data_IF_309556314647
#
_entry.id   IF_309556314647
#
_cell.length_a   1.000
_cell.length_b   1.000
_cell.length_c   1.000
_cell.angle_alpha   90.00
_cell.angle_beta   90.00
_cell.angle_gamma   90.00
#
_symmetry.space_group_name_H-M   'P 1'
#
loop_
_entity.id
_entity.type
_entity.pdbx_description
1 polymer ?
#
# COMPACT_ATOMS: atom_id res chain seq x y z
N UNK A 1 -25.96 -13.23 -37.03
CA UNK A 1 -26.21 -13.89 -35.15
C UNK A 1 -27.96 -14.36 -35.41
N UNK A 2 -27.93 -15.33 -34.53
CA UNK A 2 -29.42 -15.94 -34.47
C UNK A 2 -29.92 -15.18 -33.42
N UNK A 3 -31.27 -14.22 -33.71
CA UNK A 3 -32.24 -14.07 -32.79
C UNK A 3 -32.44 -14.51 -31.85
N UNK A 4 -32.64 -16.18 -31.87
CA UNK A 4 -32.66 -17.28 -31.00
C UNK A 4 -31.63 -17.02 -29.92
N UNK A 5 -30.58 -16.89 -30.00
CA UNK A 5 -29.24 -16.99 -29.61
C UNK A 5 -29.24 -15.78 -28.15
N UNK A 6 -29.81 -14.43 -28.79
CA UNK A 6 -29.55 -13.64 -28.15
C UNK A 6 -31.14 -12.61 -26.90
N UNK A 7 -31.60 -13.61 -27.08
CA UNK A 7 -33.16 -13.92 -26.61
C UNK A 7 -32.53 -15.35 -25.32
N UNK A 8 -31.88 -15.98 -25.75
CA UNK A 8 -31.29 -16.78 -24.50
C UNK A 8 -30.21 -15.73 -23.15
N UNK A 9 -29.57 -15.40 -23.81
CA UNK A 9 -28.54 -14.53 -23.07
C UNK A 9 -29.11 -13.89 -22.43
N UNK A 10 -30.55 -12.46 -22.73
CA UNK A 10 -30.98 -12.01 -22.07
C UNK A 10 -31.61 -12.36 -20.69
N UNK A 11 -31.96 -13.55 -21.69
CA UNK A 11 -32.71 -14.33 -20.65
C UNK A 11 -32.03 -14.87 -19.12
N UNK A 12 -31.02 -15.19 -19.30
CA UNK A 12 -29.69 -15.46 -18.59
C UNK A 12 -29.11 -13.98 -17.48
N UNK A 13 -29.32 -13.12 -18.43
CA UNK A 13 -28.77 -11.90 -17.54
C UNK A 13 -29.58 -11.58 -16.44
N UNK A 14 -31.07 -11.62 -17.56
CA UNK A 14 -32.57 -10.97 -16.50
C UNK A 14 -32.44 -11.95 -15.16
N UNK A 15 -32.35 -13.39 -15.24
CA UNK A 15 -32.68 -14.18 -14.21
C UNK A 15 -30.92 -13.92 -13.21
N UNK A 16 -30.03 -13.99 -13.61
CA UNK A 16 -28.70 -13.30 -12.75
C UNK A 16 -29.30 -11.78 -12.26
N UNK A 17 -29.91 -11.11 -12.32
CA UNK A 17 -30.29 -9.38 -11.84
C UNK A 17 -31.33 -9.87 -10.86
N UNK A 18 -32.15 -10.95 -10.97
CA UNK A 18 -33.39 -10.80 -10.48
C UNK A 18 -32.67 -11.80 -9.05
N UNK A 19 -31.91 -12.85 -9.42
CA UNK A 19 -30.92 -13.85 -8.03
C UNK A 19 -30.30 -12.56 -7.52
N UNK A 20 -29.53 -11.46 -7.88
CA UNK A 20 -28.83 -10.71 -6.52
C UNK A 20 -29.50 -9.58 -6.44
N UNK A 21 -30.51 -9.21 -7.23
CA UNK A 21 -31.44 -8.34 -6.14
C UNK A 21 -32.14 -9.03 -5.12
N UNK A 22 -32.35 -10.38 -5.05
CA UNK A 22 -33.28 -10.94 -4.08
C UNK A 22 -32.15 -11.07 -2.99
N UNK A 23 -30.96 -11.33 -2.87
CA UNK A 23 -29.68 -11.77 -2.10
C UNK A 23 -29.58 -10.44 -1.84
N UNK A 24 -29.30 -9.48 -2.57
CA UNK A 24 -29.28 -8.07 -1.53
C UNK A 24 -30.51 -7.40 -0.76
N UNK A 25 -31.67 -7.65 -0.75
CA UNK A 25 -33.04 -7.64 -0.09
C UNK A 25 -32.89 -8.59 1.43
N UNK A 26 -32.72 -10.11 0.67
CA UNK A 26 -32.27 -10.56 1.96
C UNK A 26 -31.55 -10.09 3.04
N UNK A 27 -29.96 -9.69 2.54
CA UNK A 27 -29.11 -9.45 3.07
C UNK A 27 -29.19 -7.83 4.43
N UNK A 28 -29.87 -6.85 3.14
CA UNK A 28 -30.72 -6.01 3.86
C UNK A 28 -31.77 -6.18 5.05
N UNK A 29 -32.38 -7.32 4.72
CA UNK A 29 -33.79 -7.72 5.44
C UNK A 29 -33.36 -8.06 6.86
N UNK A 30 -32.00 -8.91 6.84
CA UNK A 30 -31.03 -9.75 7.54
C UNK A 30 -30.67 -8.65 8.34
N UNK A 31 -29.83 -7.56 8.12
CA UNK A 31 -29.49 -6.80 8.81
C UNK A 31 -29.93 -5.84 10.02
N UNK A 32 -31.45 -5.79 9.73
CA UNK A 32 -32.42 -4.91 10.23
C UNK A 32 -33.40 -5.56 11.15
N UNK A 33 -32.93 -6.96 11.37
CA UNK A 33 -34.27 -7.70 12.05
C UNK A 33 -33.22 -8.51 13.47
N UNK A 34 -32.62 -7.43 14.51
CA UNK A 34 -32.29 -8.04 15.70
C UNK A 34 -32.60 -6.32 16.61
N UNK A 35 -33.63 -6.64 17.49
CA UNK A 35 -34.25 -5.62 18.71
C UNK A 35 -35.37 -5.39 18.56
N UNK A 36 -36.21 -5.95 19.25
CA UNK A 36 -37.68 -5.59 20.24
C UNK A 36 -37.22 -6.03 21.20
N UNK A 37 -37.15 -5.92 22.03
CA UNK A 37 -38.23 -4.91 23.44
C UNK A 37 -37.48 -4.18 24.59
N UNK A 38 -37.14 -3.09 25.19
CA UNK A 38 -38.55 -2.50 26.19
C UNK A 38 -37.84 -1.07 27.05
N UNK A 39 -38.86 -0.43 27.07
CA UNK A 39 -39.12 1.08 26.81
C UNK A 39 -38.02 1.83 28.12
N UNK A 40 -38.33 3.30 27.75
CA UNK A 40 -38.36 3.92 28.97
C UNK A 40 -36.82 5.23 28.57
N UNK A 41 -37.35 6.30 27.87
CA UNK A 41 -37.00 7.93 27.86
C UNK A 41 -35.59 8.18 27.76
N UNK A 42 -35.11 9.40 26.94
CA UNK A 42 -34.69 10.59 26.88
C UNK A 42 -32.92 9.87 26.20
N UNK A 43 -32.93 10.90 25.68
CA UNK A 43 -31.72 11.54 24.58
C UNK A 43 -30.73 10.82 23.56
N UNK A 44 -30.96 10.72 22.28
CA UNK A 44 -30.10 9.70 22.01
C UNK A 44 -29.02 10.44 21.08
N UNK A 45 -27.85 9.81 21.78
CA UNK A 45 -26.28 9.89 21.59
C UNK A 45 -26.19 8.83 20.62
N UNK A 46 -25.90 9.27 19.27
CA UNK A 46 -25.41 8.41 18.36
C UNK A 46 -24.50 7.29 18.56
N UNK A 47 -24.68 6.40 19.33
CA UNK A 47 -23.57 5.35 19.83
C UNK A 47 -23.26 4.85 18.51
N UNK A 48 -21.96 4.71 17.96
CA UNK A 48 -20.94 4.19 17.03
C UNK A 48 -21.20 3.07 17.24
N UNK A 49 -21.22 1.97 17.13
CA UNK A 49 -21.27 0.37 17.06
C UNK A 49 -20.12 0.29 17.01
N UNK A 50 -19.34 -0.13 18.72
CA UNK A 50 -17.98 -0.50 18.60
C UNK A 50 -17.88 -2.19 18.41
N UNK A 51 -17.46 -2.16 16.70
CA UNK A 51 -16.77 -2.89 16.40
C UNK A 51 -15.48 -3.63 17.24
N UNK A 52 -15.43 -4.09 18.56
CA UNK A 52 -14.01 -4.47 18.84
C UNK A 52 -12.51 -4.99 17.72
N UNK A 53 -12.68 -3.91 17.10
CA UNK A 53 -11.50 -4.54 15.67
C UNK A 53 -10.40 -4.72 16.97
N UNK A 54 -9.42 -5.67 16.85
CA UNK A 54 -8.35 -6.11 17.55
C UNK A 54 -7.65 -4.16 17.67
N UNK A 55 -7.10 -4.18 18.44
CA UNK A 55 -5.72 -3.02 19.02
C UNK A 55 -4.88 -2.88 17.88
N UNK A 56 -5.09 -1.44 17.27
CA UNK A 56 -3.67 -1.76 16.30
C UNK A 56 -2.44 -1.65 17.17
N UNK A 57 -1.97 -2.62 16.64
CA UNK A 57 -0.46 -2.42 17.55
C UNK A 57 0.52 -1.22 16.39
N UNK A 58 1.34 -0.16 17.43
CA UNK A 58 1.85 0.43 16.54
C UNK A 58 3.59 -0.48 16.20
N UNK A 59 3.32 -0.40 14.32
CA UNK A 59 4.96 -0.96 14.12
C UNK A 59 5.95 -0.55 14.75
N UNK A 60 6.61 -1.60 14.51
CA UNK A 60 7.89 -1.22 15.43
C UNK A 60 9.03 -1.07 14.65
N UNK A 61 9.81 0.00 15.16
CA UNK A 61 10.52 0.56 13.64
C UNK A 61 12.38 -0.13 14.41
N UNK A 62 13.43 -0.46 14.00
CA UNK A 62 14.70 -0.74 14.25
C UNK A 62 15.55 0.07 13.59
N UNK A 63 15.62 0.60 12.74
CA UNK A 63 16.29 1.84 11.63
C UNK A 63 16.86 1.31 10.69
N UNK A 64 15.88 0.67 9.92
CA UNK A 64 16.22 0.09 8.82
C UNK A 64 15.79 0.60 7.58
N UNK A 65 15.94 1.63 6.61
CA UNK A 65 16.09 2.35 5.89
C UNK A 65 14.21 1.80 5.19
N UNK A 66 14.28 0.43 4.82
CA UNK A 66 12.73 -0.01 3.95
C UNK A 66 11.91 0.09 5.05
N UNK A 67 12.10 -0.59 6.06
CA UNK A 67 10.92 -0.34 7.21
C UNK A 67 10.35 0.89 7.35
N UNK A 68 10.76 2.15 7.20
CA UNK A 68 10.72 3.62 7.12
C UNK A 68 9.38 4.40 6.78
N UNK A 69 8.88 3.71 5.49
CA UNK A 69 7.90 4.23 5.10
C UNK A 69 6.81 3.20 5.73
N UNK A 70 6.21 1.78 5.96
CA UNK A 70 5.67 1.59 6.82
C UNK A 70 5.41 1.92 8.14
N UNK A 71 6.56 2.57 9.20
CA UNK A 71 6.47 2.66 10.33
C UNK A 71 6.14 3.94 10.41
N UNK A 72 6.68 5.51 9.67
CA UNK A 72 6.31 6.67 9.45
C UNK A 72 4.74 6.86 8.79
N UNK A 73 3.92 5.34 7.98
CA UNK A 73 2.66 6.09 7.82
C UNK A 73 1.56 5.52 8.78
N UNK A 74 2.44 5.09 9.80
CA UNK A 74 1.36 4.82 11.16
C UNK A 74 1.28 5.65 11.84
N UNK A 75 2.84 5.81 12.68
CA UNK A 75 3.17 6.69 13.20
C UNK A 75 3.38 8.41 13.26
N UNK A 76 2.89 8.72 11.85
CA UNK A 76 2.50 10.21 11.41
C UNK A 76 1.23 10.81 12.29
N UNK A 77 0.22 9.62 12.28
CA UNK A 77 -1.11 10.03 13.19
C UNK A 77 -0.66 10.27 14.23
N UNK A 78 0.13 9.52 15.05
CA UNK A 78 0.28 9.80 16.39
C UNK A 78 1.29 11.32 16.70
N UNK A 79 1.87 11.82 15.69
CA UNK A 79 2.88 12.83 15.52
C UNK A 79 2.07 14.03 15.74
N UNK A 80 0.69 13.98 14.79
CA UNK A 80 0.05 14.90 14.16
C UNK A 80 -1.01 15.11 15.09
N UNK A 81 -1.00 14.38 16.03
CA UNK A 81 -2.70 14.54 16.87
C UNK A 81 -2.47 15.33 17.78
N UNK A 82 -3.23 16.64 18.25
CA UNK A 82 -3.22 17.55 19.12
C UNK A 82 -3.61 17.19 20.20
N UNK A 83 -4.50 16.35 20.21
CA UNK A 83 -5.01 15.45 21.58
C UNK A 83 -3.82 14.54 22.48
N UNK A 84 -3.04 14.03 22.20
CA UNK A 84 -1.86 13.66 22.87
C UNK A 84 -0.62 14.73 22.92
N UNK A 85 -0.25 14.57 24.74
CA UNK A 85 1.10 15.70 25.02
C UNK A 85 2.40 14.81 24.45
N UNK A 86 3.09 15.94 24.15
CA UNK A 86 4.71 15.52 23.41
C UNK A 86 4.96 14.77 24.47
N UNK A 87 5.01 14.52 25.44
CA UNK A 87 5.70 13.74 26.61
C UNK A 87 5.25 12.47 26.15
N UNK A 88 4.16 12.34 26.23
CA UNK A 88 3.13 10.96 26.01
C UNK A 88 3.82 10.70 24.36
N UNK A 89 3.74 11.16 23.49
CA UNK A 89 3.88 10.91 22.31
C UNK A 89 5.64 10.79 22.32
N UNK A 90 6.62 11.05 22.83
CA UNK A 90 8.03 10.64 23.07
C UNK A 90 7.96 9.62 24.02
N UNK A 91 7.28 8.97 24.75
CA UNK A 91 6.97 7.75 25.08
C UNK A 91 6.57 6.43 24.46
N UNK A 92 5.64 6.91 23.37
CA UNK A 92 4.76 5.89 22.13
C UNK A 92 6.18 6.07 21.02
N UNK A 93 6.80 7.18 20.86
CA UNK A 93 8.52 6.84 20.29
C UNK A 93 9.18 5.76 20.37
N UNK A 94 9.24 6.03 21.95
CA UNK A 94 10.09 4.98 22.68
C UNK A 94 9.33 3.50 22.48
N UNK A 95 8.30 3.20 23.07
CA UNK A 95 7.54 2.04 22.46
C UNK A 95 7.72 1.54 21.06
N UNK A 96 7.24 2.17 20.10
CA UNK A 96 7.48 1.74 18.57
C UNK A 96 8.94 2.31 18.37
N UNK A 97 9.96 2.09 18.76
CA UNK A 97 10.92 1.68 18.55
C UNK A 97 11.72 0.62 19.08
N UNK A 98 12.08 -0.50 18.17
CA UNK A 98 13.02 -2.35 18.78
C UNK A 98 14.15 -1.40 19.90
N UNK A 99 14.08 -2.50 20.47
CA UNK A 99 15.01 -2.45 21.69
C UNK A 99 15.98 -2.88 21.17
N UNK A 100 17.34 -2.42 21.40
CA UNK A 100 19.22 -2.39 21.08
C UNK A 100 19.09 -2.40 19.60
N UNK A 101 18.63 -0.94 19.26
CA UNK A 101 18.70 -0.83 17.49
C UNK A 101 18.89 0.76 17.44
N UNK A 102 19.47 0.88 16.49
CA UNK A 102 20.25 2.63 15.96
C UNK A 102 19.28 3.23 16.14
N UNK A 103 17.80 2.95 16.23
CA UNK A 103 16.68 3.76 16.19
C UNK A 103 15.93 3.89 17.66
N UNK A 104 16.22 3.19 18.33
CA UNK A 104 16.17 3.34 19.64
C UNK A 104 17.19 3.94 20.86
N UNK A 105 18.10 3.48 19.94
CA UNK A 105 19.50 4.73 20.52
C UNK A 105 19.62 6.38 20.65
N UNK A 106 19.01 6.79 19.31
CA UNK A 106 18.63 7.87 18.41
C UNK A 106 17.94 8.36 20.04
N UNK A 107 16.98 7.44 19.55
CA UNK A 107 15.21 8.14 20.51
C UNK A 107 15.59 8.17 21.93
N UNK A 108 16.35 7.40 22.92
CA UNK A 108 16.82 7.34 24.78
C UNK A 108 17.93 8.54 24.52
N UNK A 109 18.28 8.92 23.36
CA UNK A 109 19.48 10.01 23.64
C UNK A 109 19.14 11.28 24.42
N UNK A 110 17.83 11.50 23.95
CA UNK A 110 17.10 12.66 24.41
C UNK A 110 16.29 12.08 25.64
N UNK A 111 16.71 12.84 26.98
CA UNK A 111 16.03 12.85 28.48
C UNK A 111 14.44 12.96 28.08
N UNK A 112 13.60 12.10 28.31
CA UNK A 112 12.24 11.77 28.65
C UNK A 112 11.17 13.16 28.78
N UNK A 113 11.46 14.16 27.75
CA UNK A 113 10.91 15.33 28.44
C UNK A 113 9.73 15.96 27.31
N UNK A 114 8.81 16.75 27.51
CA UNK A 114 8.46 17.34 26.35
C UNK A 114 8.52 17.90 25.63
N UNK A 115 10.01 18.68 26.10
CA UNK A 115 10.24 19.46 25.13
C UNK A 115 11.37 18.96 23.94
N UNK A 116 11.58 17.69 24.66
CA UNK A 116 12.94 17.11 23.41
C UNK A 116 11.81 15.64 22.59
N UNK A 117 10.56 16.36 22.44
CA UNK A 117 9.92 15.42 21.54
C UNK A 117 10.40 15.58 20.38
N UNK A 118 9.84 16.98 19.85
CA UNK A 118 10.06 17.72 18.74
C UNK A 118 11.84 17.16 18.42
N UNK A 119 12.86 17.38 18.95
CA UNK A 119 14.47 17.26 18.86
C UNK A 119 14.45 15.32 17.99
N UNK A 120 14.08 14.54 19.07
CA UNK A 120 14.28 13.11 19.14
C UNK A 120 13.42 12.99 17.73
N UNK A 121 11.86 12.93 16.83
CA UNK A 121 11.40 12.67 15.99
C UNK A 121 12.22 13.92 14.81
N UNK A 122 12.86 14.73 14.93
CA UNK A 122 13.60 15.28 13.98
C UNK A 122 14.69 14.79 13.62
N UNK A 123 15.06 14.54 14.66
CA UNK A 123 16.68 13.29 14.31
C UNK A 123 16.35 12.18 14.01
N UNK A 124 15.11 11.66 13.99
CA UNK A 124 14.74 10.36 13.44
C UNK A 124 14.34 10.36 11.85
N UNK A 125 13.78 11.32 11.62
CA UNK A 125 13.26 11.86 10.37
C UNK A 125 14.43 11.90 9.16
N UNK A 126 15.34 13.03 9.98
CA UNK A 126 16.85 13.11 9.46
C UNK A 126 17.98 11.81 9.06
N UNK A 127 17.71 10.90 9.87
CA UNK A 127 18.91 10.25 10.17
C UNK A 127 18.21 8.77 8.90
N UNK A 128 16.49 8.79 9.15
CA UNK A 128 15.97 7.45 8.33
C UNK A 128 14.96 7.84 7.39
N UNK A 129 14.36 8.90 7.47
CA UNK A 129 13.24 9.34 6.49
C UNK A 129 13.76 10.62 5.28
N UNK A 130 14.87 10.53 5.00
CA UNK A 130 15.38 11.41 3.94
C UNK A 130 14.88 11.08 2.79
N UNK A 131 14.42 11.23 2.15
CA UNK A 131 13.06 11.62 0.66
C UNK A 131 14.30 10.82 -0.63
N UNK A 132 15.90 11.45 -0.52
CA UNK A 132 16.56 11.13 -1.59
C UNK A 132 17.23 9.84 -0.96
N UNK A 133 17.54 9.93 0.38
CA UNK A 133 17.85 8.43 0.82
C UNK A 133 16.93 6.99 0.64
N UNK A 134 15.84 7.28 0.80
CA UNK A 134 14.62 6.79 0.29
C UNK A 134 14.49 6.09 -1.14
N UNK A 135 14.74 7.42 -2.28
CA UNK A 135 14.78 7.29 -3.82
C UNK A 135 16.06 6.34 -3.61
N UNK A 136 16.68 6.82 -3.14
CA UNK A 136 18.40 5.59 -3.66
C UNK A 136 18.01 4.45 -2.99
N UNK A 137 17.48 3.71 -2.32
CA UNK A 137 17.72 2.96 -1.22
C UNK A 137 16.54 1.75 -2.61
N UNK A 138 15.33 2.35 -2.58
CA UNK A 138 14.53 1.75 -4.19
C UNK A 138 14.96 1.81 -5.31
N UNK A 139 15.78 2.63 -5.40
CA UNK A 139 16.15 2.69 -7.21
C UNK A 139 17.11 1.63 -7.05
N UNK A 140 18.20 1.27 -6.34
CA UNK A 140 19.30 -0.01 -5.78
C UNK A 140 18.92 -1.00 -5.66
N UNK A 141 17.48 -1.37 -5.25
CA UNK A 141 16.51 -2.76 -4.83
C UNK A 141 16.41 -3.03 -6.38
N UNK A 142 15.71 -2.24 -7.06
CA UNK A 142 15.36 -2.17 -8.92
C UNK A 142 16.67 -2.54 -9.49
N UNK A 143 17.75 -1.59 -8.86
CA UNK A 143 18.93 -2.66 -10.02
C UNK A 143 19.37 -3.37 -9.42
N UNK A 144 19.59 -4.05 -8.23
CA UNK A 144 19.51 -5.57 -7.64
C UNK A 144 18.76 -6.64 -8.35
N UNK A 145 17.34 -6.09 -8.52
CA UNK A 145 16.53 -6.94 -9.16
C UNK A 145 17.08 -7.07 -10.40
N UNK A 146 17.01 -6.11 -10.90
CA UNK A 146 17.54 -6.61 -12.34
C UNK A 146 19.07 -6.99 -12.92
N UNK A 147 19.93 -6.71 -11.54
CA UNK A 147 21.25 -7.69 -12.22
C UNK A 147 21.03 -9.43 -11.45
N UNK A 148 20.20 -9.78 -10.75
CA UNK A 148 20.06 -11.09 -10.19
C UNK A 148 19.10 -11.85 -11.33
N UNK A 149 17.85 -11.16 -11.81
CA UNK A 149 17.21 -11.81 -13.21
C UNK A 149 18.11 -11.86 -14.39
N UNK A 150 19.56 -11.39 -14.53
CA UNK A 150 19.95 -11.58 -15.76
C UNK A 150 21.37 -12.71 -15.36
N UNK A 151 21.12 -13.14 -14.23
CA UNK A 151 22.13 -14.18 -13.59
C UNK A 151 21.87 -15.05 -14.25
N UNK A 152 22.80 -15.60 -14.48
CA UNK A 152 22.09 -17.47 -14.84
C UNK A 152 21.68 -18.13 -13.65
N UNK A 153 22.22 -18.83 -12.47
CA UNK A 153 21.38 -18.89 -11.46
C UNK A 153 20.53 -18.65 -10.78
N UNK A 154 19.88 -17.80 -11.52
CA UNK A 154 18.31 -17.35 -10.44
C UNK A 154 17.27 -17.16 -11.18
N UNK A 155 16.43 -18.04 -11.90
CA UNK A 155 15.14 -17.86 -12.32
C UNK A 155 14.25 -17.48 -11.46
N UNK A 156 13.64 -16.20 -11.18
CA UNK A 156 12.27 -15.56 -10.54
C UNK A 156 11.54 -15.93 -12.02
N UNK A 157 10.04 -16.26 -11.25
CA UNK A 157 8.94 -16.90 -11.99
C UNK A 157 8.42 -15.13 -12.25
N UNK A 158 7.85 -15.48 -13.42
CA UNK A 158 7.88 -13.62 -13.72
C UNK A 158 6.27 -13.07 -12.98
N UNK A 159 5.70 -13.83 -12.44
CA UNK A 159 4.43 -13.13 -11.52
C UNK A 159 4.76 -12.64 -10.38
N UNK A 160 6.07 -13.29 -9.73
CA UNK A 160 7.11 -12.52 -8.35
C UNK A 160 7.87 -11.88 -8.81
N UNK A 161 8.21 -11.50 -10.14
CA UNK A 161 9.11 -10.55 -10.58
C UNK A 161 8.25 -9.28 -10.80
N UNK A 162 7.63 -9.41 -11.41
CA UNK A 162 5.88 -8.82 -11.53
C UNK A 162 5.53 -7.59 -10.26
N UNK A 163 5.27 -8.48 -9.08
CA UNK A 163 5.03 -8.43 -7.52
C UNK A 163 6.52 -7.37 -7.45
N UNK A 164 7.62 -7.49 -7.33
CA UNK A 164 8.63 -6.90 -6.69
C UNK A 164 8.89 -6.17 -7.09
N UNK A 165 9.02 -5.71 -8.50
CA UNK A 165 9.37 -4.02 -9.49
C UNK A 165 7.94 -3.40 -8.91
N UNK A 166 6.44 -3.89 -9.17
CA UNK A 166 5.51 -2.96 -8.62
C UNK A 166 5.49 -2.77 -7.50
N UNK A 167 5.84 -3.44 -6.30
CA UNK A 167 6.14 -2.92 -4.93
C UNK A 167 6.80 -1.52 -4.69
N UNK A 168 8.31 -1.72 -5.78
CA UNK A 168 9.37 -0.73 -5.77
C UNK A 168 8.73 0.19 -6.10
N UNK A 169 8.29 0.16 -7.27
CA UNK A 169 7.69 1.43 -7.70
C UNK A 169 6.68 2.30 -6.92
N UNK A 170 5.47 1.25 -6.52
CA UNK A 170 4.55 1.94 -5.37
C UNK A 170 5.23 2.72 -3.93
N UNK A 171 6.53 2.11 -3.74
CA UNK A 171 7.24 2.92 -2.70
C UNK A 171 7.79 4.55 -3.33
N UNK A 172 8.43 3.90 -4.63
CA UNK A 172 9.07 5.50 -4.98
C UNK A 172 8.13 6.50 -5.45
N UNK A 173 6.65 6.39 -6.13
CA UNK A 173 5.65 7.03 -6.32
C UNK A 173 5.04 7.46 -5.01
N UNK A 174 4.78 6.58 -3.54
CA UNK A 174 4.79 7.40 -2.24
C UNK A 174 5.63 8.80 -1.91
N UNK A 175 6.97 8.31 -2.68
CA UNK A 175 7.86 9.44 -2.12
C UNK A 175 7.63 10.47 -3.38
N UNK A 176 6.74 10.50 -4.21
CA UNK A 176 6.81 11.67 -5.61
C UNK A 176 7.71 11.65 -6.51
N UNK A 177 8.10 10.01 -6.46
CA UNK A 177 8.92 9.78 -8.13
C UNK A 177 7.73 9.65 -8.63
N UNK A 178 6.95 10.06 -9.19
CA UNK A 178 5.69 10.01 -10.49
C UNK A 178 6.36 9.94 -11.73
N UNK A 179 5.96 8.92 -12.52
CA UNK A 179 6.10 8.03 -13.50
C UNK A 179 6.68 9.55 -14.93
N UNK A 180 5.83 10.34 -14.47
CA UNK A 180 5.99 11.76 -15.30
C UNK A 180 7.25 12.30 -15.12
N UNK A 181 7.98 12.40 -13.94
CA UNK A 181 9.15 13.45 -13.71
C UNK A 181 10.39 12.46 -14.02
N UNK A 182 10.21 10.86 -13.91
CA UNK A 182 11.55 10.15 -13.84
C UNK A 182 10.92 8.76 -14.68
N UNK A 183 10.02 8.74 -15.49
CA UNK A 183 10.17 7.76 -16.80
C UNK A 183 11.50 7.32 -17.71
N UNK A 184 11.45 8.33 -18.00
CA UNK A 184 13.25 8.15 -18.88
C UNK A 184 14.20 7.34 -17.93
N UNK A 185 14.23 7.58 -16.89
CA UNK A 185 15.14 6.74 -15.70
C UNK A 185 14.46 5.10 -15.59
N UNK A 186 13.08 5.26 -15.08
CA UNK A 186 12.39 4.41 -14.88
C UNK A 186 12.28 3.16 -16.11
N UNK A 187 11.59 3.49 -16.96
CA UNK A 187 11.57 2.82 -18.40
C UNK A 187 12.87 1.60 -18.56
N UNK A 188 13.67 2.28 -18.68
CA UNK A 188 14.85 1.33 -18.78
C UNK A 188 15.24 0.39 -18.27
N UNK A 189 14.90 0.96 -16.37
CA UNK A 189 15.29 0.09 -15.65
C UNK A 189 14.40 -1.11 -15.63
N UNK A 190 13.36 -0.88 -16.21
CA UNK A 190 12.22 -2.10 -15.49
C UNK A 190 12.14 -3.05 -17.13
N UNK A 191 12.38 -2.27 -18.34
CA UNK A 191 13.14 -3.11 -19.46
C UNK A 191 13.85 -4.62 -18.90
N UNK A 192 14.83 -3.60 -18.34
CA UNK A 192 16.32 -4.39 -18.11
C UNK A 192 16.34 -5.61 -17.04
N UNK A 193 14.67 -4.95 -15.97
CA UNK A 193 14.55 -6.59 -15.22
C UNK A 193 14.00 -7.57 -15.81
N UNK A 194 13.33 -7.55 -17.18
CA UNK A 194 12.09 -8.20 -17.97
C UNK A 194 13.42 -9.42 -18.87
N UNK A 195 13.34 -10.80 -18.75
CA UNK A 195 14.00 -11.29 -19.57
C UNK A 195 13.98 -11.26 -21.10
N UNK A 196 15.00 -11.81 -21.68
CA UNK A 196 14.65 -11.09 -23.35
C UNK A 196 13.65 -11.85 -23.69
N UNK A 197 13.24 -13.12 -23.41
CA UNK A 197 12.34 -13.80 -23.95
C UNK A 197 10.66 -12.95 -23.22
N UNK A 198 10.60 -12.39 -22.69
CA UNK A 198 9.67 -11.80 -22.11
C UNK A 198 9.68 -10.09 -23.16
N UNK A 199 10.42 -9.48 -23.38
CA UNK A 199 10.27 -8.34 -24.12
C UNK A 199 10.27 -8.83 -25.40
N UNK A 200 10.93 -9.84 -26.02
CA UNK A 200 10.41 -10.51 -27.52
C UNK A 200 9.33 -10.86 -27.62
N UNK A 201 8.44 -11.22 -26.53
CA UNK A 201 6.66 -11.53 -26.28
C UNK A 201 6.40 -10.18 -26.13
N UNK A 202 6.54 -9.21 -25.69
CA UNK A 202 6.14 -7.87 -25.64
C UNK A 202 6.10 -7.36 -27.35
N UNK A 203 7.53 -6.90 -27.34
CA UNK A 203 7.73 -6.57 -28.85
C UNK A 203 6.52 -6.85 -29.71
N UNK A 204 6.45 -8.05 -30.10
CA UNK A 204 5.87 -9.05 -31.18
C UNK A 204 4.17 -8.36 -30.55
N UNK A 205 3.37 -8.31 -29.17
CA UNK A 205 2.62 -7.88 -29.24
C UNK A 205 1.81 -6.41 -29.53
N UNK A 206 3.19 -5.79 -29.51
CA UNK A 206 2.94 -4.43 -29.52
C UNK A 206 2.97 -4.51 -31.15
N UNK A 207 4.13 -4.83 -31.92
CA UNK A 207 4.05 -4.55 -33.26
C UNK A 207 2.89 -5.14 -34.01
N UNK A 208 1.87 -6.24 -33.37
CA UNK A 208 1.00 -6.15 -33.37
C UNK A 208 -0.52 -5.32 -33.31
N UNK A 209 -0.25 -4.49 -32.39
CA UNK A 209 -0.99 -3.27 -32.26
C UNK A 209 -1.22 -2.48 -33.06
N UNK A 210 0.33 -1.81 -33.54
CA UNK A 210 0.56 -0.96 -34.37
C UNK A 210 0.41 -1.17 -35.75
N UNK A 211 0.00 -2.30 -36.27
CA UNK A 211 -0.24 -2.78 -37.80
C UNK A 211 -1.73 -3.10 -37.63
N UNK A 212 -2.88 -3.01 -36.25
CA UNK A 212 -4.09 -3.17 -36.59
C UNK A 212 -4.76 -1.77 -36.63
N UNK A 213 -4.01 -0.80 -35.81
CA UNK A 213 -4.27 1.07 -36.30
C UNK A 213 -4.29 1.06 -37.75
N UNK A 214 -3.15 0.56 -38.16
CA UNK A 214 -2.84 1.02 -39.60
C UNK A 214 -3.61 0.27 -40.95
N UNK A 215 -4.49 -0.33 -40.50
CA UNK A 215 -5.86 -1.62 -41.42
C UNK A 215 -6.50 -1.01 -41.01
N UNK A 216 -7.20 0.34 -40.00
CA UNK A 216 -8.09 0.69 -40.08
C UNK A 216 -8.58 1.94 -39.99
N UNK A 217 -7.92 2.45 -40.84
CA UNK A 217 -7.59 4.06 -41.74
C UNK A 217 -7.78 3.57 -42.85
#
# INVERSE_FOLDING_TARGET
MNPADLDAETFAADEYNKKFKRINIIFKSKSNNREESDDSSSVQSISKRKFKLPLLELKKFGGEIKDWLPFWGQFSKIDSDPNIDEADKLQYLIQATLPSTRARELVESFPPSKENYHKAIDSLKSRFGQDDLLVEFYVRELLKLTISMNSRDQKVKLPTLYDRIETQLRALESLGVTTEKYAAMLFPLVESCLSEEVLRAWQRNNSFNDKKRRIST
#
